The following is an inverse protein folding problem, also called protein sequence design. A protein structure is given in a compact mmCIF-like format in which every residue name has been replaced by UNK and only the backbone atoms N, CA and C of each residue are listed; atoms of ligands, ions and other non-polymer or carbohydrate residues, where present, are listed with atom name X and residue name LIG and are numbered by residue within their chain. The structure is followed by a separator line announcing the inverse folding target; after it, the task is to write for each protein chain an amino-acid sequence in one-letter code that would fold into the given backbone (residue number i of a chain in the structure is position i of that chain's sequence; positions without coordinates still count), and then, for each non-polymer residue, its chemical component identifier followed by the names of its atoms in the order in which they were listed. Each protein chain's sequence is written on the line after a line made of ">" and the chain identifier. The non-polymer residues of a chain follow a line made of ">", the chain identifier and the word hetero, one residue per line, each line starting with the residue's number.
data_IF_218962492856
#
_entry.id   IF_218962492856
#
_cell.length_a   1.000
_cell.length_b   1.000
_cell.length_c   1.000
_cell.angle_alpha   90.00
_cell.angle_beta   90.00
_cell.angle_gamma   90.00
#
_symmetry.space_group_name_H-M   'P 1'
#
loop_
_entity.id
_entity.type
_entity.pdbx_description
1 polymer ?
#
# COMPACT_ATOMS: atom_id res chain seq x y z
N UNK A 1 21.74 -10.27 -9.98
CA UNK A 1 21.22 -8.85 -9.64
C UNK A 1 20.49 -8.41 -10.12
N UNK A 2 19.33 -8.05 -10.46
CA UNK A 2 18.16 -7.16 -11.29
C UNK A 2 18.51 -6.20 -11.75
N UNK A 3 18.71 -6.19 -13.15
CA UNK A 3 19.05 -4.61 -13.83
C UNK A 3 17.60 -3.85 -13.94
N UNK A 4 17.72 -2.56 -12.46
CA UNK A 4 17.18 -1.94 -12.35
C UNK A 4 17.12 -0.62 -12.88
N UNK A 5 18.08 0.16 -14.33
CA UNK A 5 18.23 0.96 -15.09
C UNK A 5 17.28 1.25 -15.73
N UNK A 6 16.25 0.75 -16.04
CA UNK A 6 15.16 1.12 -17.08
C UNK A 6 13.66 1.43 -16.48
N UNK A 7 14.16 1.33 -14.61
CA UNK A 7 13.05 2.27 -13.70
C UNK A 7 12.80 3.01 -13.85
N UNK A 8 11.73 4.30 -13.99
CA UNK A 8 11.20 5.28 -13.94
C UNK A 8 10.92 5.75 -13.21
N UNK A 9 9.33 4.27 -13.00
CA UNK A 9 8.35 5.07 -12.47
C UNK A 9 8.49 3.51 -11.04
N UNK A 10 7.81 3.76 -10.11
CA UNK A 10 8.17 2.68 -8.78
C UNK A 10 6.34 2.93 -8.25
N UNK A 11 5.97 1.81 -7.93
CA UNK A 11 4.66 1.96 -7.21
C UNK A 11 5.08 1.28 -5.49
N UNK A 12 4.75 2.15 -4.59
CA UNK A 12 5.46 1.36 -3.20
C UNK A 12 4.07 0.84 -2.52
N UNK A 13 3.96 -0.38 -2.13
CA UNK A 13 3.09 -0.45 -1.66
C UNK A 13 3.47 -0.43 -0.05
N UNK A 14 2.84 0.09 0.85
CA UNK A 14 3.19 -0.88 2.50
C UNK A 14 2.00 -1.26 3.12
N UNK A 15 1.82 -2.58 4.26
CA UNK A 15 0.80 -2.81 4.66
C UNK A 15 0.47 -2.20 6.07
N UNK A 16 -0.25 -1.97 6.63
CA UNK A 16 -0.60 -1.23 8.15
C UNK A 16 0.51 -1.74 9.13
N UNK A 17 0.50 -3.52 9.31
CA UNK A 17 1.98 -3.95 10.12
C UNK A 17 2.56 -3.06 10.36
N UNK A 18 3.34 -2.61 9.47
CA UNK A 18 4.69 -1.73 8.75
C UNK A 18 4.67 -0.40 8.80
N UNK A 19 3.47 0.00 9.20
CA UNK A 19 2.96 1.58 9.60
C UNK A 19 2.74 1.62 11.15
N UNK A 20 2.75 0.69 11.81
CA UNK A 20 2.47 0.55 13.27
C UNK A 20 3.24 0.21 13.83
N UNK A 21 2.54 0.84 15.22
CA UNK A 21 3.55 0.52 15.98
C UNK A 21 3.12 -1.22 16.84
N UNK A 22 3.52 -2.14 18.19
CA UNK A 22 2.70 -2.78 18.12
C UNK A 22 1.81 -2.88 18.96
N UNK A 23 1.23 -1.88 19.49
CA UNK A 23 -0.23 -1.39 19.87
C UNK A 23 -1.28 -1.23 18.64
N UNK A 24 -1.00 -1.00 17.79
CA UNK A 24 -1.93 -1.26 16.35
C UNK A 24 -1.94 0.46 16.08
N UNK A 25 -1.16 1.20 16.44
CA UNK A 25 -1.01 2.74 16.60
C UNK A 25 -0.52 3.06 15.53
N UNK A 26 -0.40 4.05 14.66
CA UNK A 26 0.10 4.80 13.37
C UNK A 26 1.63 5.22 13.83
N UNK A 27 2.60 4.65 13.51
CA UNK A 27 4.46 5.15 13.97
C UNK A 27 5.05 5.91 13.09
N UNK A 28 4.38 7.37 13.41
CA UNK A 28 5.10 8.37 12.59
C UNK A 28 6.84 8.29 12.38
N UNK A 29 7.51 7.60 13.18
CA UNK A 29 8.96 7.17 12.90
C UNK A 29 9.32 6.16 11.60
N UNK A 30 8.63 5.11 11.71
CA UNK A 30 8.48 4.11 10.97
C UNK A 30 7.89 4.63 9.25
N UNK A 31 6.55 5.47 9.17
CA UNK A 31 6.34 6.54 8.20
C UNK A 31 7.68 7.56 7.95
N UNK A 32 7.93 8.19 8.38
CA UNK A 32 9.37 9.24 8.38
C UNK A 32 10.26 8.35 7.48
N UNK A 33 10.79 7.02 8.14
CA UNK A 33 11.74 6.12 7.42
C UNK A 33 11.30 5.99 6.09
N UNK A 34 10.05 5.86 5.36
CA UNK A 34 9.52 5.60 4.15
C UNK A 34 9.66 6.37 3.54
N UNK A 35 9.41 7.96 4.42
CA UNK A 35 9.50 8.76 3.43
C UNK A 35 11.20 9.31 2.76
N UNK A 36 11.93 9.05 3.73
CA UNK A 36 12.97 9.45 3.18
C UNK A 36 13.38 8.69 2.37
N UNK A 37 13.12 7.32 2.05
CA UNK A 37 13.58 5.79 1.19
C UNK A 37 12.81 7.20 -0.08
N UNK A 38 11.44 7.47 0.25
CA UNK A 38 10.70 8.12 -1.09
C UNK A 38 11.38 9.17 -1.62
N UNK A 39 12.03 9.99 -0.66
CA UNK A 39 13.37 11.42 -1.04
C UNK A 39 13.96 10.77 -1.72
N UNK A 40 14.02 9.82 -1.64
CA UNK A 40 16.05 9.45 -2.12
C UNK A 40 15.77 9.18 -3.52
N UNK A 41 14.50 7.96 -3.58
CA UNK A 41 14.08 7.72 -4.95
C UNK A 41 13.42 9.39 -6.04
N UNK A 42 13.35 9.92 -5.30
CA UNK A 42 12.39 11.39 -6.24
C UNK A 42 14.01 12.00 -6.47
N UNK A 43 14.91 12.27 -5.91
CA UNK A 43 16.04 12.90 -6.04
C UNK A 43 17.23 12.28 -6.93
N UNK A 44 16.81 10.70 -7.18
CA UNK A 44 16.85 10.32 -8.13
C UNK A 44 16.09 10.31 -9.85
N UNK A 45 15.23 11.30 -9.88
CA UNK A 45 14.45 11.47 -11.33
C UNK A 45 13.42 10.54 -10.89
N UNK A 46 13.22 9.43 -10.03
CA UNK A 46 12.10 8.49 -10.22
C UNK A 46 11.09 9.02 -9.80
N UNK A 47 9.79 8.68 -10.70
CA UNK A 47 8.25 9.12 -10.60
C UNK A 47 8.09 7.54 -9.49
N UNK A 48 7.25 8.25 -8.32
CA UNK A 48 6.75 6.90 -7.11
C UNK A 48 5.27 7.36 -6.76
N UNK A 49 4.60 6.22 -6.89
CA UNK A 49 3.28 6.11 -6.47
C UNK A 49 3.12 5.47 -4.93
N UNK A 50 2.66 5.73 -4.18
CA UNK A 50 2.27 5.41 -2.62
C UNK A 50 0.81 4.08 -2.61
N UNK A 51 1.21 3.56 -2.43
CA UNK A 51 -0.45 2.49 -2.55
C UNK A 51 -0.19 2.40 -0.57
N UNK A 52 -0.87 2.87 0.21
CA UNK A 52 -0.62 2.87 1.48
C UNK A 52 -1.96 2.14 2.05
N UNK A 53 -1.70 1.26 3.05
CA UNK A 53 -3.30 1.02 3.92
C UNK A 53 -3.10 2.02 5.36
N UNK A 54 -3.62 1.38 6.64
CA UNK A 54 -3.12 1.61 7.81
C UNK A 54 -4.60 2.66 8.48
N UNK A 55 -5.63 3.25 7.32
CA UNK A 55 -6.42 4.19 7.81
C UNK A 55 -7.33 3.59 8.78
N UNK A 56 -8.19 2.62 9.04
CA UNK A 56 -8.63 2.11 10.25
C UNK A 56 -7.56 2.62 11.60
N UNK A 57 -6.36 1.39 11.19
CA UNK A 57 -5.65 1.99 12.32
C UNK A 57 -5.47 3.20 13.11
N UNK A 58 -5.11 4.42 11.94
CA UNK A 58 -5.27 5.59 12.15
C UNK A 58 -6.59 6.12 12.91
N UNK A 59 -7.78 6.10 12.46
CA UNK A 59 -9.08 6.34 12.97
C UNK A 59 -9.38 5.28 14.65
N UNK A 60 -8.68 4.16 14.68
CA UNK A 60 -8.30 3.98 16.35
C UNK A 60 -7.67 4.65 17.22
N UNK A 61 -6.40 5.46 16.24
CA UNK A 61 -5.39 6.42 17.64
C UNK A 61 -6.27 7.59 17.42
N UNK A 62 -6.88 8.12 16.56
CA UNK A 62 -7.98 9.48 17.29
C UNK A 62 -8.50 8.97 18.05
N UNK A 63 -9.48 7.80 18.11
CA UNK A 63 -10.38 7.76 19.26
C UNK A 63 -10.14 7.03 19.99
N UNK A 64 -8.42 6.86 20.27
CA UNK A 64 -7.96 6.06 21.30
C UNK A 64 -8.65 4.68 21.64
N UNK A 65 -9.26 4.01 20.88
CA UNK A 65 -9.75 2.49 20.79
C UNK A 65 -8.13 1.40 20.85
N UNK A 66 -8.60 0.54 22.05
CA UNK A 66 -7.68 -0.24 22.18
C UNK A 66 -7.81 -1.70 21.36
N UNK A 67 -9.60 -1.74 20.73
CA UNK A 67 -9.41 -2.95 19.90
C UNK A 67 -10.16 -3.01 18.74
N UNK A 68 -9.92 -3.53 17.81
CA UNK A 68 -10.37 -2.94 16.38
C UNK A 68 -11.76 -3.49 16.58
N UNK A 69 -12.63 -3.05 16.20
CA UNK A 69 -14.41 -3.55 16.03
C UNK A 69 -14.69 -4.33 15.26
N UNK A 70 -15.50 -5.37 15.50
CA UNK A 70 -15.97 -6.14 14.49
C UNK A 70 -16.67 -6.32 13.22
N UNK A 71 -17.72 -5.01 13.75
CA UNK A 71 -19.04 -4.47 12.92
C UNK A 71 -18.40 -3.48 11.91
N UNK A 72 -18.62 -3.97 10.73
CA UNK A 72 -17.95 -3.02 9.21
C UNK A 72 -18.57 -1.95 9.11
N UNK A 73 -19.68 -1.47 9.72
CA UNK A 73 -20.14 0.35 9.77
C UNK A 73 -19.30 1.01 10.60
N UNK A 74 -18.62 0.18 11.98
CA UNK A 74 -17.42 0.82 13.07
C UNK A 74 -16.30 0.45 12.35
N UNK A 75 -15.83 -0.15 11.29
CA UNK A 75 -14.52 -0.10 10.61
C UNK A 75 -14.64 1.04 9.70
N UNK A 76 -15.72 0.83 8.40
CA UNK A 76 -15.81 1.87 7.85
C UNK A 76 -16.07 3.69 8.21
N UNK A 77 -16.85 3.88 9.68
CA UNK A 77 -16.44 4.92 10.08
C UNK A 77 -15.16 5.01 10.85
N UNK A 78 -14.25 4.38 11.36
CA UNK A 78 -12.79 4.18 11.88
C UNK A 78 -12.08 4.47 10.54
N UNK A 79 -12.19 4.26 9.15
CA UNK A 79 -11.39 4.35 8.32
C UNK A 79 -11.57 5.86 7.78
N UNK A 80 -13.00 6.09 8.00
CA UNK A 80 -13.43 7.46 7.42
C UNK A 80 -12.88 8.67 8.26
N UNK A 81 -12.57 8.68 9.60
CA UNK A 81 -11.79 9.39 10.54
C UNK A 81 -10.32 9.40 10.53
N UNK A 82 -10.02 8.35 10.19
CA UNK A 82 -8.63 7.76 10.28
C UNK A 82 -7.93 8.16 8.77
N UNK A 83 -8.65 8.59 7.66
CA UNK A 83 -8.09 8.55 6.30
C UNK A 83 -7.45 9.86 6.41
N UNK A 84 -8.43 10.78 6.91
CA UNK A 84 -8.09 12.43 6.99
C UNK A 84 -6.91 12.16 8.11
N UNK A 85 -6.70 11.91 8.63
CA UNK A 85 -5.45 11.87 9.63
C UNK A 85 -4.04 11.14 9.17
N UNK A 86 -4.09 10.22 8.56
CA UNK A 86 -3.31 9.39 7.75
C UNK A 86 -2.69 10.29 6.79
N UNK A 87 -3.33 10.84 5.73
CA UNK A 87 -3.16 11.71 4.77
C UNK A 87 -2.57 13.04 5.45
N UNK A 88 -3.22 13.73 6.83
CA UNK A 88 -2.09 15.15 7.54
C UNK A 88 -0.75 14.45 7.89
N UNK A 89 -0.79 13.46 8.25
CA UNK A 89 0.59 12.74 8.74
C UNK A 89 1.55 12.66 7.32
N UNK A 90 1.24 12.55 6.30
CA UNK A 90 1.92 12.11 4.67
C UNK A 90 1.95 13.52 4.35
N UNK A 91 1.20 14.32 4.72
CA UNK A 91 1.59 15.54 4.59
C UNK A 91 2.60 16.78 5.46
N UNK A 92 2.34 16.57 6.83
CA UNK A 92 3.31 16.91 7.12
C UNK A 92 4.46 16.37 7.30
N UNK A 93 4.62 15.39 6.66
CA UNK A 93 6.39 14.47 6.97
C UNK A 93 7.04 14.86 5.19
N UNK A 94 5.90 14.69 4.48
CA UNK A 94 6.76 14.74 2.86
C UNK A 94 7.13 16.30 2.81
N UNK A 95 6.33 17.28 3.54
CA UNK A 95 6.73 18.48 3.62
C UNK A 95 8.20 18.92 3.74
N UNK A 96 8.58 18.37 5.18
CA UNK A 96 10.04 17.98 5.33
C UNK A 96 11.04 18.24 4.16
N UNK A 97 10.88 17.01 3.46
CA UNK A 97 11.54 17.35 1.91
C UNK A 97 11.43 17.94 0.81
N UNK A 98 10.33 18.96 0.97
CA UNK A 98 9.89 19.28 -0.06
C UNK A 98 8.80 19.30 -0.91
N UNK A 99 8.07 17.91 -0.66
CA UNK A 99 7.63 16.96 -1.32
C UNK A 99 5.91 17.35 -1.32
N UNK A 100 5.18 17.07 -2.29
CA UNK A 100 3.63 17.35 -2.12
C UNK A 100 3.14 15.88 -2.13
N UNK A 101 1.90 15.62 -2.06
CA UNK A 101 1.51 14.39 -2.14
C UNK A 101 -0.42 14.31 -2.73
N UNK A 102 -0.56 13.80 -3.16
CA UNK A 102 -2.22 14.02 -2.91
C UNK A 102 -3.23 12.57 -2.97
N UNK A 103 -4.13 12.17 -2.14
CA UNK A 103 -4.79 11.48 -1.79
C UNK A 103 -6.11 10.90 -3.47
N UNK A 104 -6.14 9.40 -3.63
CA UNK A 104 -6.80 8.79 -4.12
C UNK A 104 -7.53 7.87 -3.60
N UNK A 105 -8.42 7.54 -3.46
CA UNK A 105 -9.08 6.84 -2.84
C UNK A 105 -10.06 5.97 -4.00
N UNK A 106 -10.00 4.56 -3.77
CA UNK A 106 -10.38 3.21 -5.34
C UNK A 106 -11.04 2.72 -4.61
N UNK A 107 -11.85 2.43 -5.58
CA UNK A 107 -12.68 1.03 -4.91
C UNK A 107 -12.53 0.03 -6.40
N UNK A 108 -12.96 -2.03 -5.93
CA UNK A 108 -12.76 -2.14 -7.14
C UNK A 108 -13.43 -2.26 -8.61
N UNK A 109 -14.54 -1.74 -8.57
CA UNK A 109 -15.32 -0.98 -9.49
C UNK A 109 -14.41 -0.30 -10.73
N UNK A 110 -13.95 0.58 -9.77
CA UNK A 110 -13.25 1.66 -11.01
C UNK A 110 -12.32 1.14 -11.83
N UNK A 111 -11.99 -0.56 -11.83
CA UNK A 111 -10.78 -1.14 -12.65
C UNK A 111 -11.89 -1.84 -13.94
N UNK A 112 -13.10 -1.89 -13.42
CA UNK A 112 -14.46 -2.73 -14.26
C UNK A 112 -14.77 -2.01 -15.33
N UNK A 113 -14.41 -0.73 -14.68
CA UNK A 113 -15.50 -0.12 -15.78
C UNK A 113 -14.35 1.06 -16.57
N UNK A 114 -14.17 1.06 -17.90
CA UNK A 114 -13.44 1.63 -19.28
C UNK A 114 -13.62 3.07 -18.77
N UNK A 115 -14.21 3.52 -18.94
CA UNK A 115 -14.51 5.34 -18.67
C UNK A 115 -14.02 5.82 -17.21
N UNK A 116 -13.92 4.99 -16.48
CA UNK A 116 -13.69 5.11 -14.67
C UNK A 116 -12.07 4.95 -15.05
N UNK A 117 -11.23 3.80 -15.44
CA UNK A 117 -10.43 3.52 -15.90
C UNK A 117 -9.62 4.38 -16.45
N UNK A 118 -9.72 4.87 -17.58
CA UNK A 118 -9.39 6.16 -18.40
C UNK A 118 -9.44 7.57 -17.50
N UNK A 119 -10.71 8.02 -16.72
CA UNK A 119 -10.11 9.13 -15.88
C UNK A 119 -9.67 9.21 -14.86
N UNK A 120 -9.35 7.95 -14.08
CA UNK A 120 -8.69 7.48 -13.39
C UNK A 120 -6.76 7.58 -13.89
N UNK A 121 -6.75 7.24 -14.90
CA UNK A 121 -5.39 7.11 -15.88
C UNK A 121 -5.17 8.53 -16.01
N UNK A 122 -5.70 9.38 -16.39
CA UNK A 122 -5.42 10.91 -16.47
C UNK A 122 -5.34 11.81 -15.88
N UNK A 123 -6.69 11.19 -14.51
CA UNK A 123 -5.65 12.56 -13.45
C UNK A 123 -4.36 12.04 -12.63
N UNK A 124 -4.21 11.14 -12.76
CA UNK A 124 -2.88 10.13 -11.88
C UNK A 124 -2.12 11.22 -13.09
N UNK A 125 -2.09 10.41 -14.14
CA UNK A 125 -0.71 11.21 -15.37
C UNK A 125 -0.64 12.42 -14.96
N UNK A 126 -1.90 13.13 -14.74
CA UNK A 126 -1.54 15.18 -14.25
C UNK A 126 -1.33 14.80 -12.96
N UNK A 127 -0.85 14.61 -11.79
CA UNK A 127 -0.61 14.68 -10.88
C UNK A 127 1.07 14.23 -10.80
N UNK A 128 1.30 13.14 -11.56
CA UNK A 128 2.83 12.86 -11.52
C UNK A 128 3.15 13.76 -12.56
N UNK A 129 2.36 14.68 -13.02
CA UNK A 129 3.25 15.79 -14.03
C UNK A 129 3.54 17.04 -13.76
N UNK A 130 2.32 17.12 -12.29
CA UNK A 130 2.93 17.95 -11.38
C UNK A 130 4.17 17.76 -10.17
N UNK A 131 4.35 17.06 -10.71
CA UNK A 131 5.34 16.23 -9.36
C UNK A 131 4.97 16.40 -7.81
N UNK A 132 3.75 15.57 -8.02
CA UNK A 132 3.45 15.57 -6.78
C UNK A 132 3.06 13.97 -6.56
N UNK A 133 3.21 13.35 -5.56
CA UNK A 133 3.15 11.70 -5.43
C UNK A 133 1.89 11.27 -4.82
N UNK A 134 1.33 10.89 -5.89
CA UNK A 134 -0.48 10.20 -5.44
C UNK A 134 0.03 9.23 -4.00
N UNK A 135 -1.09 9.08 -3.69
CA UNK A 135 -0.80 8.09 -2.08
C UNK A 135 -2.60 7.43 -2.39
N UNK A 136 -2.67 6.31 -2.69
CA UNK A 136 -3.45 5.54 -3.14
C UNK A 136 -3.95 4.65 -1.98
N UNK A 137 -4.90 4.31 -1.61
CA UNK A 137 -5.85 3.55 -0.53
C UNK A 137 -7.15 3.10 -1.22
N UNK A 138 -7.55 2.08 -0.88
CA UNK A 138 -9.12 1.71 -1.03
C UNK A 138 -10.05 2.76 -0.35
N UNK A 139 -11.09 2.56 -0.93
CA UNK A 139 -12.37 3.64 -0.37
C UNK A 139 -13.20 2.32 0.52
N UNK A 140 -12.35 2.37 1.91
CA UNK A 140 -13.46 1.55 2.82
C UNK A 140 -14.56 2.18 3.17
N UNK A 141 -14.85 3.65 2.83
CA UNK A 141 -16.29 3.58 3.28
C UNK A 141 -17.39 2.73 2.58
N UNK A 142 -16.86 2.59 1.31
CA UNK A 142 -17.67 1.70 0.16
C UNK A 142 -17.12 0.38 -0.07
N UNK A 143 -16.26 -0.32 0.88
CA UNK A 143 -16.32 -1.53 1.28
C UNK A 143 -17.39 -2.11 1.24
N UNK A 144 -17.80 -3.41 0.91
CA UNK A 144 -18.99 -4.26 0.96
C UNK A 144 -18.39 -5.91 1.07
N UNK A 145 -19.07 -6.19 2.25
CA UNK A 145 -18.24 -7.93 2.98
C UNK A 145 -17.94 -8.47 1.67
N UNK A 146 -19.11 -8.77 0.85
CA UNK A 146 -18.80 -9.62 0.03
C UNK A 146 -17.81 -10.01 -1.07
N UNK A 147 -17.00 -8.37 -1.23
CA UNK A 147 -16.08 -8.25 -2.28
C UNK A 147 -14.52 -8.28 -0.74
N UNK A 148 -14.12 -9.28 -0.46
CA UNK A 148 -13.06 -9.08 0.53
C UNK A 148 -11.72 -8.69 -0.29
N UNK A 149 -11.91 -7.61 -0.45
CA UNK A 149 -11.23 -6.54 -1.28
C UNK A 149 -10.38 -5.84 0.01
N UNK A 150 -9.19 -6.18 0.62
CA UNK A 150 -8.26 -5.84 1.51
C UNK A 150 -7.47 -5.83 1.46
N UNK A 151 -7.09 -6.07 0.03
CA UNK A 151 -6.00 -6.38 -0.66
C UNK A 151 -5.11 -5.49 -1.59
N UNK A 152 -4.44 -4.28 -0.41
CA UNK A 152 -3.93 -3.30 -1.63
C UNK A 152 -2.35 -3.51 -2.24
N UNK A 153 -2.12 -5.03 -2.06
CA UNK A 153 -1.57 -5.77 -2.74
C UNK A 153 -1.98 -6.23 -4.47
N UNK A 154 -2.78 -6.57 -4.71
CA UNK A 154 -3.87 -6.74 -5.84
C UNK A 154 -4.34 -4.94 -6.10
N UNK A 155 -4.69 -3.95 -5.58
CA UNK A 155 -5.05 -2.99 -6.06
C UNK A 155 -3.75 -2.13 -6.56
N UNK A 156 -2.64 -2.39 -5.76
CA UNK A 156 -1.41 -1.67 -6.34
C UNK A 156 -0.26 -2.35 -7.90
N UNK A 157 -0.84 -3.59 -7.95
CA UNK A 157 -0.31 -4.54 -8.68
C UNK A 157 -1.50 -4.13 -10.34
N UNK A 158 -2.53 -3.84 -10.11
CA UNK A 158 -3.72 -3.56 -11.02
C UNK A 158 -3.27 -2.20 -11.46
N UNK A 159 -2.87 -1.11 -10.67
CA UNK A 159 -2.29 0.15 -10.60
C UNK A 159 -1.06 0.34 -11.90
N UNK A 160 0.44 -0.94 -12.10
CA UNK A 160 1.21 -1.15 -12.99
C UNK A 160 0.86 -0.38 -14.18
N UNK A 161 0.05 -1.15 -14.66
CA UNK A 161 -0.31 -0.35 -16.42
C UNK A 161 -1.13 0.88 -16.66
N UNK A 162 -1.48 1.40 -15.60
CA UNK A 162 -2.12 2.38 -15.37
C UNK A 162 -1.45 3.66 -15.62
N UNK A 163 -0.04 3.78 -14.65
CA UNK A 163 0.49 4.68 -14.92
C UNK A 163 2.06 4.16 -15.15
N UNK A 164 1.90 3.20 -16.18
CA UNK A 164 3.18 3.18 -16.99
C UNK A 164 4.14 2.88 -16.15
N UNK A 165 3.89 2.28 -14.61
CA UNK A 165 5.09 2.11 -14.03
C UNK A 165 6.02 0.85 -14.02
N UNK A 166 7.15 0.55 -13.79
CA UNK A 166 8.63 -0.57 -13.93
C UNK A 166 8.39 -1.65 -13.15
N UNK A 167 8.14 -0.87 -11.74
CA UNK A 167 8.61 -1.91 -10.83
C UNK A 167 7.09 -1.48 -9.22
N UNK A 168 6.94 -2.65 -9.28
CA UNK A 168 6.23 -2.93 -7.62
C UNK A 168 7.26 -3.18 -6.42
N UNK A 169 7.46 -2.47 -5.64
CA UNK A 169 8.07 -2.55 -4.01
C UNK A 169 6.99 -3.30 -3.69
N UNK A 170 6.65 -4.19 -2.38
CA UNK A 170 5.80 -4.40 -1.87
C UNK A 170 6.42 -4.41 -0.12
N UNK A 171 6.15 -3.41 0.38
CA UNK A 171 6.17 -3.44 2.19
C UNK A 171 5.77 -4.01 2.54
N UNK A 172 6.68 -5.18 3.78
CA UNK A 172 6.10 -6.24 4.61
C UNK A 172 7.07 -6.32 6.15
N UNK A 173 6.70 -7.29 6.48
CA UNK A 173 6.58 -7.14 7.61
C UNK A 173 7.78 -8.25 7.64
N UNK A 174 8.12 -9.33 6.40
CA UNK A 174 8.94 -11.10 6.32
C UNK A 174 9.87 -10.21 4.71
N UNK A 175 10.87 -10.78 4.47
CA UNK A 175 11.73 -10.87 4.00
C UNK A 175 11.50 -10.91 2.21
N UNK A 176 10.51 -11.56 1.93
CA UNK A 176 10.20 -12.17 0.86
C UNK A 176 8.70 -13.01 1.07
N UNK A 177 8.86 -13.89 -0.34
CA UNK A 177 8.17 -14.84 -0.80
C UNK A 177 9.01 -16.17 0.22
N UNK A 178 8.65 -16.92 0.94
CA UNK A 178 9.45 -18.16 1.51
C UNK A 178 8.24 -19.28 1.13
N UNK A 179 9.38 -20.74 0.52
CA UNK A 179 8.90 -21.96 0.32
C UNK A 179 7.87 -22.35 1.46
N UNK A 180 7.52 -21.91 2.40
CA UNK A 180 6.94 -21.97 3.79
C UNK A 180 6.67 -20.84 4.15
N UNK A 181 5.83 -21.13 5.84
CA UNK A 181 5.75 -19.81 6.30
C UNK A 181 6.85 -19.88 7.61
N UNK A 182 7.73 -18.66 7.71
CA UNK A 182 8.44 -18.46 8.22
C UNK A 182 8.48 -18.56 9.55
N UNK A 183 7.25 -18.20 9.68
CA UNK A 183 6.86 -18.26 11.67
C UNK A 183 6.64 -19.70 12.41
N UNK A 184 6.17 -20.07 11.37
CA UNK A 184 5.80 -21.57 12.01
C UNK A 184 6.79 -23.16 11.33
N UNK A 185 7.78 -22.52 10.14
CA UNK A 185 8.69 -23.49 9.96
C UNK A 185 10.17 -22.92 9.89
N UNK A 186 11.10 -23.11 10.83
CA UNK A 186 12.36 -22.65 10.74
C UNK A 186 13.40 -23.47 9.92
N UNK A 187 12.50 -24.17 8.78
CA UNK A 187 13.14 -24.54 7.60
C UNK A 187 12.64 -24.31 6.43
N UNK A 188 11.70 -22.73 6.67
CA UNK A 188 11.58 -21.93 5.21
C UNK A 188 12.71 -21.27 4.75
N UNK A 189 12.33 -21.28 3.37
CA UNK A 189 13.45 -20.58 2.71
C UNK A 189 12.90 -19.79 2.23
N UNK A 190 13.57 -18.80 2.12
CA UNK A 190 13.40 -17.11 0.97
C UNK A 190 13.83 -17.54 -0.16
N UNK A 191 12.50 -16.68 -1.14
CA UNK A 191 13.09 -17.51 -2.73
C UNK A 191 13.49 -16.11 -3.12
N UNK A 192 14.40 -15.70 -3.31
CA UNK A 192 15.38 -14.28 -3.43
C UNK A 192 14.92 -13.89 -4.82
N UNK A 193 14.62 -15.01 -6.17
CA UNK A 193 15.00 -14.74 -7.56
C UNK A 193 13.68 -16.00 -8.23
N UNK A 194 12.37 -15.05 -8.70
CA UNK A 194 11.21 -16.15 -9.05
C UNK A 194 11.68 -15.33 -10.72
N UNK A 195 11.83 -16.23 -11.98
CA UNK A 195 11.60 -16.04 -13.09
C UNK A 195 10.59 -16.47 -13.37
N UNK A 196 9.98 -17.62 -13.44
CA UNK A 196 8.48 -17.93 -14.08
C UNK A 196 7.69 -18.38 -12.28
N UNK A 197 6.46 -17.49 -12.50
CA UNK A 197 5.30 -18.01 -11.49
C UNK A 197 4.58 -19.25 -12.07
N UNK A 198 4.60 -20.46 -11.74
CA UNK A 198 4.15 -21.57 -12.12
C UNK A 198 2.99 -21.79 -10.26
N UNK A 199 2.36 -22.88 -11.46
CA UNK A 199 1.94 -23.33 -9.65
C UNK A 199 2.10 -23.85 -8.75
N UNK A 200 3.69 -24.41 -8.58
CA UNK A 200 4.04 -24.34 -7.59
C UNK A 200 5.07 -22.87 -6.36
N UNK A 201 5.06 -22.13 -7.03
CA UNK A 201 4.62 -20.84 -6.60
C UNK A 201 3.19 -20.44 -6.12
N UNK A 202 2.61 -20.29 -6.86
CA UNK A 202 1.11 -19.94 -6.82
C UNK A 202 0.75 -20.64 -5.72
N UNK A 203 1.47 -21.90 -5.58
CA UNK A 203 1.16 -22.55 -3.98
C UNK A 203 1.13 -22.52 -2.95
N UNK A 204 2.84 -21.56 -3.00
CA UNK A 204 3.22 -20.94 -1.84
C UNK A 204 2.80 -19.92 -1.22
N UNK A 205 2.08 -19.09 -2.12
CA UNK A 205 1.46 -17.71 -1.81
C UNK A 205 0.23 -17.51 -0.69
N UNK A 206 -0.35 -19.04 -0.93
CA UNK A 206 -1.95 -19.39 -0.61
C UNK A 206 -2.53 -19.50 0.61
N UNK A 207 -0.90 -19.82 1.76
CA UNK A 207 -1.56 -19.99 2.96
C UNK A 207 -1.29 -18.96 4.31
N UNK A 208 -0.93 -17.37 3.59
CA UNK A 208 -0.97 -15.99 4.65
C UNK A 208 -2.25 -16.01 5.11
N UNK A 209 -2.57 -16.69 6.58
CA UNK A 209 -3.40 -16.55 7.32
C UNK A 209 -2.93 -15.15 7.89
N UNK A 210 -2.75 -13.78 7.84
CA UNK A 210 -2.50 -13.14 9.02
C UNK A 210 -3.34 -12.72 9.59
N UNK A 211 -3.92 -12.61 11.44
CA UNK A 211 -5.00 -12.25 11.72
C UNK A 211 -5.11 -10.93 11.71
N UNK A 212 -4.05 -10.29 11.21
CA UNK A 212 -4.14 -8.74 10.74
C UNK A 212 -4.30 -8.66 9.07
N UNK A 213 -5.48 -8.61 8.48
CA UNK A 213 -5.68 -8.45 7.03
C UNK A 213 -4.91 -7.18 6.96
N UNK A 214 -4.33 -7.05 5.63
CA UNK A 214 -3.83 -5.66 5.14
C UNK A 214 -4.84 -4.68 4.84
#
# INVERSE_FOLDING_TARGET
>A
MRNLEHVKHVIIKIGSTSLCNEDGQLDKERILKLIQQIAILKRKGLKVTLVSSGAISSGMGVLNLSEKPKEISKKQALAAIGQAHLMQIYEDLFSLFHLKCAQILLNHDDFDHRKRLMNLSFALSSILDYDVIPIINENDILAVDEIKVGDNDTLSALLLPIVDAQLLVLVSDIDGLYNDNPHTNSNAKLLSDIELVDDKIMNYAKDSSSQFGT
#
